data_IF_683309318017
#
_entry.id   IF_683309318017
#
_cell.length_a   1.000
_cell.length_b   1.000
_cell.length_c   1.000
_cell.angle_alpha   90.00
_cell.angle_beta   90.00
_cell.angle_gamma   90.00
#
_symmetry.space_group_name_H-M   'P 1'
#
loop_
_entity.id
_entity.type
_entity.pdbx_description
1 polymer ?
#
# COMPACT_ATOMS: atom_id res chain seq x y z
N UNK A 1 4.25 32.11 -11.06
CA UNK A 1 5.12 31.00 -9.78
C UNK A 1 3.81 30.78 -8.70
N UNK A 2 3.91 29.19 -8.36
CA UNK A 2 3.61 29.17 -7.12
C UNK A 2 4.41 29.30 -5.91
N UNK A 3 4.07 30.43 -5.11
CA UNK A 3 4.68 30.01 -3.97
C UNK A 3 5.33 28.66 -3.54
N UNK A 4 6.27 28.43 -2.82
CA UNK A 4 6.60 27.15 -2.44
C UNK A 4 5.57 26.99 -1.09
N UNK A 5 4.53 27.33 -1.39
CA UNK A 5 2.96 27.46 -0.35
C UNK A 5 3.18 26.67 0.01
N UNK A 6 1.83 26.80 1.19
CA UNK A 6 1.27 25.79 1.86
C UNK A 6 1.60 24.53 1.41
N UNK A 7 3.18 23.98 1.94
CA UNK A 7 3.00 22.55 1.80
C UNK A 7 2.31 21.81 3.16
N UNK A 8 1.80 22.48 3.93
CA UNK A 8 1.11 21.88 5.26
C UNK A 8 0.18 20.21 4.84
N UNK A 9 0.84 19.42 4.81
CA UNK A 9 -0.18 18.23 4.95
C UNK A 9 -1.23 18.02 6.03
N UNK A 10 -2.67 17.74 5.17
CA UNK A 10 -3.36 17.37 5.96
C UNK A 10 -4.09 16.08 6.24
N UNK A 11 -4.15 15.61 7.32
CA UNK A 11 -5.29 14.24 7.51
C UNK A 11 -5.99 13.74 6.33
N UNK A 12 -5.85 12.30 5.90
CA UNK A 12 -6.46 11.85 4.56
C UNK A 12 -7.87 11.42 5.68
N UNK A 13 -9.16 10.92 5.06
CA UNK A 13 -9.79 10.48 6.02
C UNK A 13 -10.33 9.24 4.48
N UNK A 14 -11.58 8.32 4.54
CA UNK A 14 -11.68 7.70 4.15
C UNK A 14 -11.82 7.90 2.58
N UNK A 15 -12.67 9.24 2.76
CA UNK A 15 -13.10 9.88 1.12
C UNK A 15 -11.79 10.06 0.37
N UNK A 16 -10.77 9.79 0.94
CA UNK A 16 -9.35 10.00 0.45
C UNK A 16 -8.65 9.11 -0.34
N UNK A 17 -8.89 7.92 0.25
CA UNK A 17 -8.50 6.44 -0.11
C UNK A 17 -8.25 6.09 -1.26
N UNK A 18 -9.15 6.85 -2.68
CA UNK A 18 -8.46 6.82 -3.95
C UNK A 18 -7.33 7.39 -4.48
N UNK A 19 -7.21 8.61 -3.88
CA UNK A 19 -6.47 9.38 -4.12
C UNK A 19 -4.56 9.25 -3.35
N UNK A 20 -5.09 8.46 -2.22
CA UNK A 20 -3.89 7.95 -1.15
C UNK A 20 -3.43 6.91 -2.37
N UNK A 21 -4.17 6.09 -2.58
CA UNK A 21 -3.92 4.32 -3.91
C UNK A 21 -3.56 5.14 -5.12
N UNK A 22 -4.00 6.33 -5.78
CA UNK A 22 -3.19 6.71 -6.61
C UNK A 22 -1.89 7.61 -6.45
N UNK A 23 -1.76 7.56 -5.87
CA UNK A 23 -0.23 8.39 -5.16
C UNK A 23 0.57 7.35 -5.42
N UNK A 24 0.18 6.46 -4.28
CA UNK A 24 1.12 5.17 -4.39
C UNK A 24 1.79 4.58 -5.44
N UNK A 25 0.03 4.19 -6.55
CA UNK A 25 0.49 3.16 -7.69
C UNK A 25 1.57 3.71 -8.14
N UNK A 26 1.30 5.63 -8.68
CA UNK A 26 1.93 6.16 -9.58
C UNK A 26 3.73 6.26 -9.31
N UNK A 27 3.78 6.17 -7.51
CA UNK A 27 5.07 6.41 -6.99
C UNK A 27 6.34 4.84 -6.78
N UNK A 28 4.95 3.84 -7.38
CA UNK A 28 5.83 2.68 -7.51
C UNK A 28 6.00 2.05 -8.70
N UNK A 29 5.31 2.73 -9.64
CA UNK A 29 4.89 1.99 -10.77
C UNK A 29 6.64 1.63 -11.33
N UNK A 30 7.09 2.30 -11.61
CA UNK A 30 8.42 2.09 -12.20
C UNK A 30 9.51 2.02 -11.64
N UNK A 31 9.65 1.58 -10.30
CA UNK A 31 10.57 1.21 -9.16
C UNK A 31 10.86 -0.62 -9.11
N UNK A 32 12.52 -0.63 -9.57
CA UNK A 32 13.05 -1.87 -9.67
C UNK A 32 12.39 -3.06 -9.32
N UNK A 33 11.93 -3.07 -7.91
CA UNK A 33 11.76 -4.03 -7.03
C UNK A 33 10.45 -4.44 -7.04
N UNK A 34 9.38 -3.43 -7.33
CA UNK A 34 7.86 -3.54 -8.18
C UNK A 34 8.01 -3.76 -9.27
N UNK A 35 8.53 -3.54 -10.22
CA UNK A 35 8.69 -4.05 -11.55
C UNK A 35 9.15 -5.64 -12.08
N UNK A 36 10.21 -6.03 -10.84
CA UNK A 36 10.28 -7.49 -10.73
C UNK A 36 9.54 -8.03 -10.07
N UNK A 37 8.70 -7.72 -9.25
CA UNK A 37 7.14 -8.59 -8.63
C UNK A 37 6.38 -8.06 -9.39
N UNK A 38 5.75 -7.34 -10.05
CA UNK A 38 4.49 -7.58 -11.43
C UNK A 38 5.48 -7.08 -12.53
N UNK A 39 5.96 -7.82 -13.60
CA UNK A 39 6.41 -7.76 -14.69
C UNK A 39 5.84 -7.31 -15.60
N UNK A 40 4.72 -7.17 -15.71
CA UNK A 40 3.68 -6.67 -17.30
C UNK A 40 3.29 -5.24 -16.97
N UNK A 41 4.02 -4.87 -17.51
CA UNK A 41 3.70 -3.31 -17.28
C UNK A 41 2.46 -2.93 -17.74
N UNK A 42 2.02 -3.67 -18.52
CA UNK A 42 0.21 -3.33 -18.61
C UNK A 42 -1.00 -3.71 -17.62
N UNK A 43 -0.44 -4.56 -16.81
CA UNK A 43 -1.27 -5.16 -15.69
C UNK A 43 -0.61 -4.38 -14.68
N UNK A 44 0.41 -4.10 -14.38
CA UNK A 44 1.31 -3.21 -13.22
C UNK A 44 0.69 -2.69 -11.97
N UNK A 45 0.14 -1.41 -12.62
CA UNK A 45 -0.94 -0.40 -11.85
C UNK A 45 -1.86 -0.91 -11.55
N UNK A 46 -2.67 -1.84 -12.14
CA UNK A 46 -3.90 -2.91 -11.48
C UNK A 46 -3.41 -3.41 -10.20
N UNK A 47 -2.44 -4.53 -10.48
CA UNK A 47 -1.97 -4.65 -9.20
C UNK A 47 -1.55 -4.00 -8.35
N UNK A 48 -0.75 -3.28 -8.35
CA UNK A 48 -0.49 -1.96 -7.68
C UNK A 48 -1.85 -1.82 -6.69
N UNK A 49 -2.53 -1.06 -7.65
CA UNK A 49 -3.68 -0.83 -7.16
C UNK A 49 -4.44 -1.61 -5.87
N UNK A 50 -4.44 -3.16 -6.15
CA UNK A 50 -4.78 -3.77 -5.44
C UNK A 50 -3.95 -3.94 -4.50
N UNK A 51 -3.03 -4.12 -4.53
CA UNK A 51 -2.08 -4.36 -3.05
C UNK A 51 -2.07 -3.23 -2.05
N UNK A 52 -1.63 -1.75 -2.69
CA UNK A 52 -1.87 -0.98 -1.74
C UNK A 52 -3.35 -0.36 -1.45
N UNK A 53 -4.01 -0.84 -1.84
CA UNK A 53 -5.67 -0.37 -1.44
C UNK A 53 -5.66 -1.29 -0.15
N UNK A 54 -4.99 -2.69 -0.19
CA UNK A 54 -4.80 -3.21 1.35
C UNK A 54 -4.55 -2.40 2.60
N UNK A 55 -3.38 -2.32 2.36
CA UNK A 55 -2.58 -1.44 3.57
C UNK A 55 -3.35 -0.30 3.20
N UNK A 56 -3.69 0.35 2.52
CA UNK A 56 -4.69 2.25 2.57
C UNK A 56 -5.64 1.60 3.22
N UNK A 57 -6.74 0.63 3.43
CA UNK A 57 -7.83 0.32 3.89
C UNK A 57 -7.45 0.04 5.39
N UNK A 58 -6.57 -0.14 5.48
CA UNK A 58 -6.02 -0.30 7.25
C UNK A 58 -6.04 0.88 7.68
N UNK A 59 -5.06 1.61 7.07
CA UNK A 59 -3.64 2.84 7.61
C UNK A 59 -4.99 3.78 7.91
N UNK A 60 -6.18 3.85 6.56
CA UNK A 60 -6.41 5.25 7.02
C UNK A 60 -8.00 5.33 7.83
N UNK A 61 -8.00 4.02 9.01
CA UNK A 61 -8.86 3.66 10.07
C UNK A 61 -8.70 4.79 11.35
N UNK A 62 -7.29 5.24 10.89
CA UNK A 62 -6.23 5.99 11.78
C UNK A 62 -6.40 7.61 11.72
N UNK A 63 -6.30 8.56 11.92
CA UNK A 63 -5.63 9.74 11.56
C UNK A 63 -4.23 10.31 11.81
N UNK A 64 -3.58 9.02 10.89
CA UNK A 64 -2.09 8.80 10.69
C UNK A 64 -1.88 8.84 8.87
N UNK A 65 -2.64 8.88 8.10
CA UNK A 65 -2.51 9.43 6.74
C UNK A 65 -2.41 10.46 6.08
N UNK A 66 -1.57 11.15 5.73
CA UNK A 66 -1.29 12.66 5.57
C UNK A 66 -1.19 12.74 3.75
N UNK A 67 -1.78 13.87 3.33
CA UNK A 67 -1.72 14.54 1.90
C UNK A 67 -1.45 15.86 1.95
N UNK A 68 -0.51 15.91 1.04
CA UNK A 68 -0.20 16.93 0.43
C UNK A 68 -1.01 18.23 -0.23
N UNK A 69 -1.50 19.66 -0.35
CA UNK A 69 -1.94 19.87 -1.15
C UNK A 69 -1.36 19.46 -2.37
N UNK A 70 -3.00 19.28 -3.41
CA UNK A 70 -2.63 19.16 -4.94
C UNK A 70 -2.96 17.38 -5.17
N UNK A 71 -2.65 16.62 -3.63
CA UNK A 71 -2.52 15.44 -3.92
C UNK A 71 -1.31 14.76 -4.40
N UNK A 72 -0.06 15.81 -4.18
CA UNK A 72 1.32 15.67 -4.79
C UNK A 72 1.92 14.36 -4.31
N UNK A 73 1.77 14.22 -2.99
CA UNK A 73 2.60 13.30 -1.82
C UNK A 73 1.90 12.75 -0.66
N UNK A 74 2.10 11.63 -0.48
CA UNK A 74 0.99 10.72 0.80
C UNK A 74 2.29 10.48 1.49
N UNK A 75 2.36 10.14 3.17
CA UNK A 75 2.33 9.58 3.74
C UNK A 75 1.73 9.03 4.48
N UNK A 76 1.74 7.07 4.71
CA UNK A 76 0.94 6.43 4.72
C UNK A 76 1.36 5.43 6.45
N UNK A 77 0.63 5.89 7.83
CA UNK A 77 1.38 5.49 8.89
C UNK A 77 0.47 4.66 9.80
N UNK A 78 1.05 3.64 10.33
CA UNK A 78 0.26 3.44 11.33
C UNK A 78 0.54 3.06 12.90
N UNK A 79 -0.02 3.96 13.73
CA UNK A 79 -0.01 4.14 15.17
C UNK A 79 0.55 3.01 15.79
N UNK A 80 1.51 2.78 16.78
CA UNK A 80 2.31 2.07 17.82
C UNK A 80 1.48 0.95 18.32
N UNK A 81 0.34 1.20 18.31
CA UNK A 81 -0.76 0.11 18.75
C UNK A 81 -1.80 -0.22 17.63
N UNK A 82 -1.85 0.49 16.61
CA UNK A 82 -2.51 0.10 15.07
C UNK A 82 -1.87 -1.47 14.79
N UNK A 83 -2.92 -1.62 13.85
CA UNK A 83 -2.48 -2.88 13.03
C UNK A 83 -2.83 -2.74 11.57
N UNK A 84 -1.66 -3.08 10.61
CA UNK A 84 -2.06 -2.49 9.16
C UNK A 84 -2.81 -3.03 8.46
N UNK A 85 -4.13 -4.39 9.14
CA UNK A 85 -4.95 -4.34 8.19
C UNK A 85 -6.48 -4.69 9.16
N UNK A 86 -7.01 -3.95 8.53
CA UNK A 86 -8.55 -4.42 9.05
C UNK A 86 -9.23 -5.92 9.27
N UNK A 87 -9.69 -6.23 10.18
CA UNK A 87 -10.30 -7.83 10.61
C UNK A 87 -10.64 -8.49 8.77
N UNK A 88 -11.79 -7.46 8.38
CA UNK A 88 -11.97 -7.70 6.77
C UNK A 88 -10.70 -8.44 6.00
N UNK A 89 -10.21 -7.20 5.70
CA UNK A 89 -8.60 -7.29 4.80
C UNK A 89 -7.80 -8.59 5.18
N UNK A 90 -7.32 -8.94 6.89
CA UNK A 90 -6.47 -9.80 7.08
C UNK A 90 -6.97 -11.21 6.47
N UNK A 91 -8.67 -11.40 6.77
CA UNK A 91 -9.26 -12.11 6.25
C UNK A 91 -9.22 -12.45 4.78
N UNK A 92 -8.89 -11.98 3.97
CA UNK A 92 -8.67 -11.88 2.52
C UNK A 92 -7.90 -11.33 2.11
N UNK A 93 -6.78 -11.49 2.54
CA UNK A 93 -5.26 -10.94 2.36
C UNK A 93 -4.15 -12.36 1.56
N UNK A 94 -4.64 -12.87 1.98
CA UNK A 94 -4.13 -14.39 1.20
C UNK A 94 -4.61 -14.83 -0.25
N UNK A 95 -5.75 -14.70 0.23
CA UNK A 95 -6.15 -15.09 -1.50
C UNK A 95 -5.82 -13.80 -2.33
N UNK A 96 -5.63 -12.49 -2.11
CA UNK A 96 -5.43 -11.63 -2.50
C UNK A 96 -4.18 -11.45 -3.07
N UNK A 97 -3.11 -12.12 -2.46
CA UNK A 97 -2.16 -12.27 -2.29
C UNK A 97 -1.50 -13.42 -3.96
N UNK A 98 -2.51 -14.32 -3.68
CA UNK A 98 -2.57 -15.87 -4.52
C UNK A 98 -3.04 -15.15 -6.00
N UNK A 99 -3.75 -14.53 -5.75
CA UNK A 99 -4.08 -13.46 -7.45
C UNK A 99 -3.35 -12.90 -7.98
N UNK A 100 -2.57 -11.81 -7.11
CA UNK A 100 -1.58 -11.14 -7.69
C UNK A 100 -0.03 -11.67 -8.03
N UNK A 101 0.44 -12.45 -7.36
CA UNK A 101 1.18 -13.10 -7.25
C UNK A 101 1.32 -14.80 -7.84
N UNK A 102 0.41 -14.95 -7.97
CA UNK A 102 0.05 -16.24 -8.47
C UNK A 102 0.01 -17.34 -7.11
N UNK A 103 -0.37 -18.71 -7.33
CA UNK A 103 -0.32 -19.51 -6.73
C UNK A 103 0.83 -20.17 -5.75
N UNK A 104 1.88 -20.24 -6.48
CA UNK A 104 3.07 -19.76 -5.74
C UNK A 104 3.96 -19.31 -5.00
N UNK A 105 3.34 -18.32 -4.96
CA UNK A 105 3.79 -16.95 -4.15
C UNK A 105 4.71 -17.24 -3.08
N UNK A 106 4.07 -17.93 -2.02
CA UNK A 106 4.78 -18.52 -0.83
C UNK A 106 5.94 -19.09 -1.28
N UNK A 107 6.33 -19.70 -2.34
CA UNK A 107 7.38 -20.67 -2.36
C UNK A 107 8.67 -19.11 -3.12
N UNK A 108 8.32 -18.52 -4.33
CA UNK A 108 8.76 -17.36 -4.65
C UNK A 108 9.40 -16.42 -3.58
N UNK A 109 8.96 -16.25 -2.82
CA UNK A 109 9.31 -15.37 -1.70
C UNK A 109 10.02 -16.32 -0.58
N UNK A 110 10.04 -17.89 -0.21
CA UNK A 110 10.54 -18.34 0.32
C UNK A 110 10.21 -18.33 1.55
N UNK A 111 9.25 -17.60 2.36
CA UNK A 111 8.36 -17.07 3.48
C UNK A 111 7.24 -17.33 3.66
N UNK A 112 6.90 -16.91 4.80
CA UNK A 112 5.36 -17.55 5.01
C UNK A 112 4.97 -15.66 5.16
N UNK A 113 3.90 -15.69 5.37
CA UNK A 113 2.93 -14.59 5.83
C UNK A 113 3.27 -13.63 6.71
N UNK A 114 4.17 -13.97 7.68
CA UNK A 114 4.86 -13.05 8.47
C UNK A 114 6.15 -12.27 8.50
N UNK A 115 6.85 -12.71 7.33
CA UNK A 115 7.82 -12.14 6.34
C UNK A 115 7.52 -10.99 5.64
N UNK A 116 6.17 -10.80 5.00
CA UNK A 116 5.40 -9.59 4.48
C UNK A 116 5.28 -8.51 5.52
N UNK A 117 5.11 -9.07 6.51
CA UNK A 117 4.64 -8.23 7.27
C UNK A 117 6.04 -7.14 8.27
N UNK A 118 6.75 -7.80 7.90
CA UNK A 118 7.74 -7.16 8.90
C UNK A 118 8.63 -7.18 10.13
N UNK A 119 7.32 -8.28 10.43
CA UNK A 119 6.85 -8.40 12.51
C UNK A 119 8.30 -8.76 13.07
N UNK A 120 9.00 -9.51 12.14
CA UNK A 120 10.56 -10.17 12.38
C UNK A 120 10.21 -11.33 13.28
N UNK A 121 8.85 -12.15 13.35
CA UNK A 121 8.78 -12.93 13.81
C UNK A 121 9.07 -14.16 13.34
N UNK A 122 9.40 -15.17 14.15
CA UNK A 122 10.11 -16.65 13.17
C UNK A 122 9.10 -17.27 12.78
N UNK A 123 9.17 -17.65 11.62
CA UNK A 123 9.06 -18.82 10.91
C UNK A 123 9.03 -20.15 11.08
#
# INVERSE_FOLDING_TARGET
MTEPGDLTARVATSADSAEVISILVSAFQDDPAWSWAFPDPATRSGQHQRLWGLFVDGAIRYPWVWLTPGNTATAVWIPPEGTEFSDEVTAAIEPTLAELFGPTWRQQTGRTPCCICGTGSRC
#
